data_IF_060807256940
#
_entry.id   IF_060807256940
#
_cell.length_a   1.000
_cell.length_b   1.000
_cell.length_c   1.000
_cell.angle_alpha   90.00
_cell.angle_beta   90.00
_cell.angle_gamma   90.00
#
_symmetry.space_group_name_H-M   'P 1'
#
loop_
_entity.id
_entity.type
_entity.pdbx_description
1 polymer ?
#
# COMPACT_ATOMS: atom_id res chain seq x y z
N UNK A 1 -20.37 -10.99 13.56
CA UNK A 1 -19.88 -9.96 13.18
C UNK A 1 -18.34 -9.82 13.27
N UNK A 2 -17.74 -8.58 12.47
CA UNK A 2 -17.01 -8.65 11.65
C UNK A 2 -16.13 -7.22 12.44
N UNK A 3 -15.12 -7.07 13.26
CA UNK A 3 -14.52 -5.79 13.29
C UNK A 3 -13.53 -5.88 12.95
N UNK A 4 -13.63 -4.23 11.80
CA UNK A 4 -11.80 -4.05 11.40
C UNK A 4 -11.61 -3.24 12.23
N UNK A 5 -10.03 -3.65 12.46
CA UNK A 5 -9.33 -3.01 13.68
C UNK A 5 -7.43 -1.81 12.98
N UNK A 6 -8.23 -0.50 12.72
CA UNK A 6 -7.11 0.05 11.63
C UNK A 6 -5.91 0.70 12.47
N UNK A 7 -5.05 -0.89 12.97
CA UNK A 7 -3.67 -0.68 13.31
C UNK A 7 -2.68 -0.58 12.13
N UNK A 8 -3.24 1.01 11.86
CA UNK A 8 -2.15 1.65 10.54
C UNK A 8 -0.72 1.36 10.86
N UNK A 9 -0.09 1.55 11.82
CA UNK A 9 1.24 1.27 12.63
C UNK A 9 1.75 -0.04 12.56
N UNK A 10 1.17 -0.96 12.09
CA UNK A 10 1.43 -2.34 12.41
C UNK A 10 2.91 -2.83 12.02
N UNK A 11 3.58 -2.23 11.16
CA UNK A 11 4.88 -2.70 10.76
C UNK A 11 6.02 -2.20 12.01
N UNK A 12 5.44 -1.18 12.64
CA UNK A 12 6.58 -0.89 13.80
C UNK A 12 6.30 -1.93 14.91
N UNK A 13 5.04 -2.30 15.41
CA UNK A 13 4.54 -3.18 16.46
C UNK A 13 4.90 -4.62 15.42
N UNK A 14 5.02 -4.45 14.35
CA UNK A 14 5.58 -5.84 13.76
C UNK A 14 6.92 -6.01 14.29
N UNK A 15 7.41 -4.91 14.09
CA UNK A 15 9.23 -4.58 14.51
C UNK A 15 9.69 -4.87 15.63
N UNK A 16 8.91 -4.90 16.88
CA UNK A 16 9.21 -4.79 17.84
C UNK A 16 9.30 -3.00 18.38
N UNK A 17 9.22 -2.32 17.81
CA UNK A 17 9.25 -0.79 18.06
C UNK A 17 7.97 -0.49 18.42
N UNK A 18 7.49 -0.24 19.91
CA UNK A 18 7.10 0.65 20.22
C UNK A 18 6.75 1.93 19.73
N UNK A 19 5.94 2.51 18.95
CA UNK A 19 5.80 3.71 18.37
C UNK A 19 5.35 4.39 19.84
N UNK A 20 5.78 5.77 20.59
CA UNK A 20 4.96 6.71 20.97
C UNK A 20 4.80 7.69 19.40
N UNK A 21 3.59 7.68 18.87
CA UNK A 21 3.57 8.60 17.95
C UNK A 21 3.10 9.95 18.69
N UNK A 22 3.56 11.37 17.95
CA UNK A 22 2.98 12.58 18.46
C UNK A 22 1.72 12.25 18.19
N UNK A 23 0.91 13.39 19.39
CA UNK A 23 -0.44 13.59 18.97
C UNK A 23 -1.16 13.79 17.60
N UNK A 24 -0.29 14.61 16.73
CA UNK A 24 -0.45 14.83 15.70
C UNK A 24 -0.46 13.35 14.65
N UNK A 25 0.37 12.96 14.79
CA UNK A 25 0.59 11.07 14.07
C UNK A 25 -0.72 10.41 14.41
N UNK A 26 -0.82 10.40 16.06
CA UNK A 26 -1.87 9.52 16.31
C UNK A 26 -3.57 9.63 15.63
N UNK A 27 -3.72 11.01 16.05
CA UNK A 27 -5.14 11.65 15.00
C UNK A 27 -5.05 11.72 13.87
N UNK A 28 -3.61 11.33 12.94
CA UNK A 28 -3.24 11.72 11.59
C UNK A 28 -4.12 10.22 11.25
N UNK A 29 -3.44 8.92 11.88
CA UNK A 29 -3.53 7.37 11.77
C UNK A 29 -4.99 7.36 11.93
N UNK A 30 -5.83 8.34 13.05
CA UNK A 30 -6.98 7.68 13.44
C UNK A 30 -8.30 8.18 12.11
N UNK A 31 -8.00 9.30 11.78
CA UNK A 31 -8.44 9.81 10.63
C UNK A 31 -8.86 8.91 9.39
N UNK A 32 -7.30 8.43 8.73
CA UNK A 32 -7.16 7.33 8.00
C UNK A 32 -7.67 6.12 8.06
N UNK A 33 -8.00 5.52 9.13
CA UNK A 33 -8.51 4.36 9.92
C UNK A 33 -9.74 4.15 9.55
N UNK A 34 -10.68 5.16 9.20
CA UNK A 34 -12.17 5.45 9.68
C UNK A 34 -12.04 4.56 7.61
N UNK A 35 -10.81 5.00 7.16
CA UNK A 35 -11.26 4.19 5.46
C UNK A 35 -11.51 2.89 5.39
N UNK A 36 -11.01 2.48 6.51
CA UNK A 36 -11.48 0.62 6.60
C UNK A 36 -13.05 0.52 6.64
N UNK A 37 -14.34 1.42 6.84
CA UNK A 37 -15.38 1.04 6.76
C UNK A 37 -15.67 1.05 5.39
N UNK A 38 -15.05 1.42 4.06
CA UNK A 38 -15.06 1.00 2.29
C UNK A 38 -15.15 -0.55 2.59
N UNK A 39 -14.56 -1.43 3.31
CA UNK A 39 -14.33 -2.91 3.33
C UNK A 39 -15.48 -3.59 4.21
N UNK A 40 -16.11 -2.84 4.97
CA UNK A 40 -17.04 -3.12 5.89
C UNK A 40 -18.46 -3.40 5.12
N UNK A 41 -19.37 -4.72 5.44
CA UNK A 41 -20.46 -4.67 5.00
C UNK A 41 -21.75 -3.92 6.39
N UNK A 42 -22.62 -3.82 6.02
CA UNK A 42 -24.07 -3.79 7.07
C UNK A 42 -23.54 -4.44 7.93
N UNK A 43 -24.03 -3.92 9.65
CA UNK A 43 -23.92 -4.95 10.71
C UNK A 43 -22.58 -5.71 10.89
N UNK A 44 -21.38 -5.07 10.04
CA UNK A 44 -19.96 -5.17 10.42
C UNK A 44 -19.63 -3.91 10.90
N UNK A 45 -18.35 -3.53 11.91
CA UNK A 45 -17.98 -2.68 12.90
C UNK A 45 -16.74 -2.18 12.77
N UNK A 46 -16.23 -0.94 12.62
CA UNK A 46 -14.81 -0.43 12.64
C UNK A 46 -14.70 0.08 14.18
N UNK A 47 -13.46 -0.49 14.93
CA UNK A 47 -12.86 0.12 15.80
C UNK A 47 -12.10 1.24 15.72
N UNK A 48 -12.51 2.05 16.52
CA UNK A 48 -12.07 3.36 16.58
C UNK A 48 -11.56 4.28 17.61
N UNK A 49 -10.49 4.74 18.34
CA UNK A 49 -9.74 5.31 19.39
C UNK A 49 -11.02 5.81 20.39
N UNK A 50 -10.70 5.64 21.79
CA UNK A 50 -11.29 6.12 22.50
C UNK A 50 -11.72 8.01 22.30
N UNK A 51 -12.87 8.37 22.34
CA UNK A 51 -12.80 9.74 22.29
C UNK A 51 -12.93 10.14 20.59
N UNK A 52 -12.46 9.30 19.99
CA UNK A 52 -12.64 9.85 18.61
C UNK A 52 -14.01 9.16 17.40
N UNK A 53 -14.88 10.15 17.70
CA UNK A 53 -16.21 9.98 16.99
C UNK A 53 -16.34 10.44 15.91
N UNK A 54 -16.71 10.04 14.55
CA UNK A 54 -17.10 10.95 13.41
C UNK A 54 -18.73 11.65 13.52
N UNK A 55 -18.30 13.10 13.66
CA UNK A 55 -19.31 13.88 13.90
C UNK A 55 -20.31 13.47 12.27
N UNK A 56 -19.40 13.31 11.34
CA UNK A 56 -20.34 13.33 9.92
C UNK A 56 -19.69 12.44 9.38
N UNK A 57 -20.68 11.65 8.36
CA UNK A 57 -20.01 9.98 7.51
C UNK A 57 -21.03 10.58 6.06
N UNK A 58 -20.02 10.00 5.27
CA UNK A 58 -20.74 9.72 3.84
C UNK A 58 -22.12 9.19 3.99
N UNK A 59 -23.22 9.57 3.27
CA UNK A 59 -24.26 7.95 3.44
C UNK A 59 -24.46 6.96 3.38
N UNK A 60 -23.05 6.41 2.41
CA UNK A 60 -22.95 4.92 2.09
C UNK A 60 -22.13 4.43 2.95
N UNK A 61 -21.68 5.28 4.38
CA UNK A 61 -21.22 4.81 5.19
C UNK A 61 -22.12 4.80 6.26
N UNK A 62 -22.94 5.52 6.33
CA UNK A 62 -24.14 5.70 7.91
C UNK A 62 -24.39 3.99 8.18
N UNK A 63 -24.64 2.63 7.67
CA UNK A 63 -25.23 1.24 7.92
C UNK A 63 -23.31 0.76 8.87
N UNK A 64 -22.46 1.63 8.87
CA UNK A 64 -21.21 0.73 9.76
C UNK A 64 -21.28 1.39 11.11
N UNK A 65 -21.22 0.61 11.97
CA UNK A 65 -21.03 0.89 13.27
C UNK A 65 -19.70 1.33 13.67
N UNK A 66 -19.40 2.01 14.24
CA UNK A 66 -18.34 2.43 15.04
C UNK A 66 -18.05 2.44 16.33
N UNK A 67 -17.29 1.42 17.17
CA UNK A 67 -16.86 1.23 18.29
C UNK A 67 -15.72 0.88 18.90
N UNK A 68 -15.38 1.93 20.05
CA UNK A 68 -14.29 2.25 20.97
C UNK A 68 -13.41 1.33 21.08
N UNK A 69 -12.17 1.21 20.63
CA UNK A 69 -10.81 -0.04 20.78
C UNK A 69 -11.24 -0.74 22.19
N UNK A 70 -11.37 0.43 23.08
CA UNK A 70 -11.67 -0.36 24.38
C UNK A 70 -12.96 -1.36 24.74
N UNK A 71 -13.97 -1.05 23.70
CA UNK A 71 -15.16 -2.17 23.88
C UNK A 71 -15.40 -3.64 22.67
N UNK A 72 -13.84 -3.13 22.14
CA UNK A 72 -13.63 -4.51 21.37
C UNK A 72 -13.93 -5.81 22.07
N UNK A 73 -13.68 -6.01 22.91
CA UNK A 73 -13.55 -7.35 24.01
C UNK A 73 -14.79 -7.25 24.19
N UNK A 74 -15.31 -6.20 24.85
CA UNK A 74 -16.76 -6.57 25.55
C UNK A 74 -18.26 -6.95 24.55
N UNK A 75 -17.88 -6.66 22.95
CA UNK A 75 -18.45 -7.29 21.98
C UNK A 75 -18.74 -8.44 21.69
N UNK A 76 -18.44 -9.48 22.37
CA UNK A 76 -18.98 -10.80 22.52
C UNK A 76 -17.94 -11.51 21.44
N UNK A 77 -18.25 -12.55 20.91
CA UNK A 77 -17.79 -13.42 19.87
C UNK A 77 -17.47 -12.74 18.50
N UNK A 78 -16.37 -12.12 18.21
CA UNK A 78 -16.04 -11.42 16.77
C UNK A 78 -15.06 -11.72 16.40
N UNK A 79 -14.83 -11.36 15.21
CA UNK A 79 -14.15 -11.82 13.86
C UNK A 79 -13.04 -10.55 13.86
N UNK A 80 -12.13 -10.61 14.62
CA UNK A 80 -10.95 -9.22 14.11
C UNK A 80 -10.55 -9.74 12.68
N UNK A 81 -10.55 -8.25 12.19
CA UNK A 81 -10.05 -8.09 10.89
C UNK A 81 -8.88 -7.09 10.98
N UNK A 82 -8.07 -6.89 11.51
CA UNK A 82 -7.00 -5.69 11.88
C UNK A 82 -6.32 -5.54 10.09
N UNK A 83 -6.17 -4.69 10.08
CA UNK A 83 -5.30 -3.75 8.70
C UNK A 83 -4.07 -5.07 8.69
N UNK A 84 -3.22 -4.82 9.87
CA UNK A 84 -1.95 -6.22 9.63
C UNK A 84 -1.96 -6.86 10.73
N UNK A 85 -1.61 -8.04 10.83
CA UNK A 85 -1.52 -9.00 12.11
C UNK A 85 -0.20 -8.84 12.66
N UNK A 86 -0.43 -8.13 13.91
CA UNK A 86 0.68 -8.01 14.76
C UNK A 86 0.40 -8.29 16.31
N UNK A 87 1.77 -8.28 16.92
CA UNK A 87 1.68 -8.97 18.46
C UNK A 87 0.05 -8.26 19.34
N UNK A 88 0.05 -6.85 19.01
CA UNK A 88 -0.80 -6.41 19.73
C UNK A 88 -2.58 -6.48 18.82
N UNK A 89 -2.22 -6.66 17.40
CA UNK A 89 -3.46 -7.65 16.94
C UNK A 89 -4.10 -8.67 17.59
N UNK A 90 -2.72 -9.45 17.36
CA UNK A 90 -3.08 -11.19 18.02
C UNK A 90 -3.41 -10.87 19.35
N UNK A 91 -2.69 -10.37 20.54
CA UNK A 91 -3.39 -10.39 21.91
C UNK A 91 -4.82 -9.69 22.07
N UNK A 92 -5.23 -9.10 20.99
CA UNK A 92 -6.78 -8.21 20.89
C UNK A 92 -7.37 -9.78 20.38
N UNK A 93 -7.43 -10.25 19.51
CA UNK A 93 -7.82 -11.45 19.00
C UNK A 93 -8.25 -12.58 20.11
N UNK A 94 -7.11 -12.81 20.45
CA UNK A 94 -7.11 -13.92 21.50
C UNK A 94 -8.13 -13.57 22.84
N UNK A 95 -7.85 -12.10 22.94
CA UNK A 95 -8.69 -11.49 24.19
C UNK A 95 -10.12 -11.57 24.18
N UNK A 96 -10.59 -11.80 22.57
CA UNK A 96 -11.96 -12.15 22.06
C UNK A 96 -12.38 -13.52 21.61
N UNK A 97 -11.43 -14.37 21.83
CA UNK A 97 -12.02 -15.78 21.98
C UNK A 97 -11.71 -16.30 20.84
N UNK A 98 -11.52 -15.66 19.60
CA UNK A 98 -10.96 -16.17 18.02
C UNK A 98 -10.11 -17.35 17.84
N UNK A 99 -10.55 -18.43 17.63
CA UNK A 99 -10.07 -19.35 17.39
C UNK A 99 -8.81 -19.28 16.12
N UNK A 100 -7.49 -19.99 16.93
CA UNK A 100 -6.68 -19.92 16.48
C UNK A 100 -5.63 -20.73 15.04
N UNK A 101 -6.62 -21.02 14.32
CA UNK A 101 -6.34 -21.16 12.85
C UNK A 101 -7.27 -19.86 12.20
N UNK A 102 -7.29 -18.91 12.72
CA UNK A 102 -8.11 -17.53 11.88
C UNK A 102 -6.44 -16.69 12.27
N UNK A 103 -5.91 -16.89 13.14
CA UNK A 103 -4.93 -16.04 13.27
C UNK A 103 -3.51 -16.50 13.06
N UNK A 104 -2.66 -15.92 11.81
CA UNK A 104 -1.80 -16.17 11.34
C UNK A 104 -0.54 -16.34 12.29
N UNK A 105 0.21 -16.96 12.15
CA UNK A 105 2.10 -17.22 13.25
C UNK A 105 2.29 -15.64 12.76
N UNK A 106 2.90 -15.07 13.87
CA UNK A 106 3.65 -13.86 13.98
C UNK A 106 4.64 -13.73 13.08
N UNK A 107 5.54 -15.05 13.17
CA UNK A 107 6.41 -15.58 12.61
C UNK A 107 6.54 -15.46 11.24
N UNK A 108 5.71 -16.12 10.79
CA UNK A 108 4.95 -16.10 9.53
C UNK A 108 4.61 -14.63 8.75
N UNK A 109 3.87 -13.99 9.32
CA UNK A 109 3.70 -12.57 8.82
C UNK A 109 4.55 -11.58 8.66
N UNK A 110 5.65 -11.75 9.97
CA UNK A 110 6.92 -11.00 9.48
C UNK A 110 7.88 -11.29 8.61
N UNK A 111 8.22 -12.86 7.97
CA UNK A 111 8.84 -13.32 7.30
C UNK A 111 8.01 -12.83 5.79
N UNK A 112 6.84 -12.78 5.69
CA UNK A 112 6.46 -12.49 4.50
C UNK A 112 6.43 -11.11 3.84
N UNK A 113 6.72 -10.22 5.00
CA UNK A 113 6.55 -8.82 5.24
C UNK A 113 8.14 -8.67 5.18
N UNK A 114 9.14 -9.38 4.93
CA UNK A 114 10.38 -8.99 4.78
C UNK A 114 10.92 -8.99 3.81
N UNK A 115 12.08 -8.26 3.85
CA UNK A 115 13.09 -7.98 2.41
C UNK A 115 13.48 -9.44 1.97
N UNK A 116 13.93 -10.69 2.82
CA UNK A 116 14.41 -11.65 2.46
C UNK A 116 13.06 -12.41 1.95
N UNK A 117 11.75 -12.20 2.12
CA UNK A 117 10.94 -12.83 0.93
C UNK A 117 10.91 -12.31 -0.31
N UNK A 118 10.44 -11.09 0.18
CA UNK A 118 10.48 -10.20 -1.37
C UNK A 118 11.60 -10.33 -2.38
N UNK A 119 12.95 -10.28 -1.99
CA UNK A 119 13.98 -10.47 -2.39
C UNK A 119 14.10 -12.32 -3.36
N UNK A 120 13.17 -12.84 -2.98
CA UNK A 120 13.02 -14.27 -4.15
C UNK A 120 12.38 -14.13 -4.99
N UNK A 121 11.29 -12.70 -5.41
CA UNK A 121 10.61 -12.51 -6.22
C UNK A 121 10.81 -11.83 -7.18
N UNK A 122 11.94 -10.99 -6.59
CA UNK A 122 12.25 -9.84 -7.08
C UNK A 122 12.45 -9.62 -8.83
N UNK A 123 12.06 -9.64 -9.40
CA UNK A 123 11.69 -10.21 -11.43
C UNK A 123 11.88 -8.88 -11.68
N UNK A 124 12.21 -8.69 -12.80
CA UNK A 124 11.73 -7.63 -13.58
C UNK A 124 11.85 -8.51 -14.81
N UNK A 125 10.51 -8.14 -15.95
CA UNK A 125 10.85 -8.19 -17.60
C UNK A 125 10.70 -7.07 -18.54
N UNK A 126 11.42 -8.10 -19.11
CA UNK A 126 12.17 -7.03 -20.33
C UNK A 126 11.31 -7.28 -21.59
N UNK A 127 11.11 -6.66 -22.70
CA UNK A 127 10.25 -6.78 -23.63
C UNK A 127 11.56 -7.62 -24.78
N UNK A 128 10.88 -8.85 -25.25
CA UNK A 128 11.87 -9.75 -25.98
C UNK A 128 12.92 -9.45 -27.19
N UNK A 129 12.60 -8.08 -27.41
CA UNK A 129 13.77 -7.32 -28.47
C UNK A 129 15.01 -7.15 -27.82
N UNK A 130 14.82 -7.35 -26.29
CA UNK A 130 15.53 -6.83 -25.79
C UNK A 130 17.05 -7.62 -25.38
N UNK A 131 18.32 -7.59 -25.44
CA UNK A 131 19.51 -8.20 -25.00
C UNK A 131 19.49 -7.78 -23.57
N UNK A 132 18.75 -7.27 -22.41
CA UNK A 132 19.00 -7.46 -20.76
C UNK A 132 20.09 -7.59 -20.39
N UNK A 133 21.01 -6.64 -19.77
CA UNK A 133 22.03 -7.69 -18.90
C UNK A 133 21.39 -8.21 -17.90
N UNK A 134 19.95 -8.19 -17.30
CA UNK A 134 19.66 -8.39 -16.36
C UNK A 134 18.69 -10.08 -17.07
N UNK A 135 19.16 -10.89 -17.69
CA UNK A 135 18.69 -12.07 -18.42
C UNK A 135 18.54 -13.41 -17.36
N UNK A 136 19.18 -12.95 -16.23
CA UNK A 136 19.21 -14.11 -15.41
C UNK A 136 19.42 -13.40 -13.82
N UNK A 137 18.70 -12.20 -13.30
CA UNK A 137 19.41 -11.42 -12.12
C UNK A 137 18.06 -11.45 -11.79
N UNK A 138 17.73 -10.89 -10.26
CA UNK A 138 16.81 -9.98 -9.74
C UNK A 138 17.75 -8.56 -9.66
N UNK A 139 16.75 -7.61 -9.82
CA UNK A 139 16.65 -6.15 -9.88
C UNK A 139 17.59 -5.72 -9.05
N UNK A 140 17.64 -6.58 -7.40
CA UNK A 140 18.47 -5.83 -6.18
C UNK A 140 18.68 -6.59 -5.49
N UNK A 141 19.33 -6.78 -4.52
CA UNK A 141 20.17 -7.93 -3.73
C UNK A 141 20.29 -7.83 -2.56
N UNK A 142 19.88 -9.14 -1.67
CA UNK A 142 20.71 -9.22 -0.45
C UNK A 142 21.88 -8.91 0.39
N UNK A 143 22.12 -7.58 0.80
CA UNK A 143 23.55 -7.66 1.67
C UNK A 143 23.68 -7.72 2.98
N UNK A 144 24.86 -9.00 3.20
CA UNK A 144 24.49 -8.79 4.43
C UNK A 144 25.74 -8.05 5.83
N UNK A 145 26.86 -8.07 4.73
CA UNK A 145 27.76 -7.33 5.14
C UNK A 145 28.19 -6.19 4.51
N UNK A 146 29.69 -5.16 4.13
CA UNK A 146 29.88 -4.10 3.47
C UNK A 146 30.20 -4.31 2.42
N UNK A 147 30.94 -6.08 2.44
CA UNK A 147 31.80 -6.26 1.18
C UNK A 147 30.33 -6.62 -0.17
N UNK A 148 29.43 -7.35 0.29
CA UNK A 148 28.50 -7.53 -0.62
C UNK A 148 27.69 -6.49 -0.71
N UNK A 149 27.42 -5.24 -0.02
CA UNK A 149 27.33 -3.75 -0.13
C UNK A 149 28.05 -3.38 -1.39
N UNK A 150 29.11 -3.57 -1.20
CA UNK A 150 30.25 -2.81 -2.21
C UNK A 150 30.31 -3.45 -4.15
N UNK A 151 30.09 -4.93 -3.40
CA UNK A 151 29.95 -5.64 -4.68
C UNK A 151 28.83 -5.27 -5.48
N UNK A 152 27.40 -5.51 -4.79
CA UNK A 152 26.05 -4.90 -5.42
C UNK A 152 25.92 -3.26 -6.04
N UNK A 153 26.67 -2.42 -5.22
CA UNK A 153 27.41 -0.98 -5.62
C UNK A 153 27.84 -1.36 -6.96
N UNK A 154 28.90 -1.60 -7.20
CA UNK A 154 29.79 -1.77 -8.15
C UNK A 154 29.00 -2.72 -9.22
N UNK A 155 28.36 -3.62 -9.32
CA UNK A 155 27.37 -4.34 -10.27
C UNK A 155 26.40 -2.84 -10.65
N UNK A 156 25.72 -2.56 -10.01
CA UNK A 156 24.64 -1.49 -10.28
C UNK A 156 25.19 -0.43 -10.94
N UNK A 157 26.46 0.00 -10.64
CA UNK A 157 27.13 0.76 -11.60
C UNK A 157 27.58 0.70 -13.62
N UNK A 158 28.28 -0.76 -13.17
CA UNK A 158 28.32 -1.61 -14.26
C UNK A 158 27.02 -1.90 -15.33
N UNK A 159 25.76 -1.60 -14.76
CA UNK A 159 24.50 -1.78 -15.42
C UNK A 159 24.08 -0.66 -15.45
N UNK A 160 24.76 0.73 -15.30
CA UNK A 160 24.54 2.24 -15.74
C UNK A 160 23.58 2.72 -14.90
N UNK A 161 23.48 2.19 -13.65
CA UNK A 161 22.49 2.61 -12.29
C UNK A 161 23.38 3.29 -11.44
N UNK A 162 23.51 4.95 -11.40
CA UNK A 162 23.95 5.89 -11.11
C UNK A 162 23.54 5.65 -9.21
N UNK A 163 22.73 6.17 -8.63
CA UNK A 163 22.02 5.81 -7.77
C UNK A 163 21.43 4.54 -7.42
N UNK A 164 21.39 3.99 -6.31
CA UNK A 164 20.48 2.80 -5.32
C UNK A 164 20.08 3.21 -4.10
N UNK A 165 18.67 2.41 -3.24
CA UNK A 165 18.67 2.46 -2.20
C UNK A 165 18.45 1.08 -1.74
N UNK A 166 18.92 1.44 -0.19
CA UNK A 166 18.87 0.52 0.58
C UNK A 166 17.73 0.47 1.60
N UNK A 167 17.38 -0.51 1.70
CA UNK A 167 15.91 -1.15 2.73
C UNK A 167 16.20 -1.99 3.37
N UNK A 168 15.22 -1.51 4.76
CA UNK A 168 15.97 -2.66 6.02
C UNK A 168 14.67 -3.89 5.45
N UNK A 169 15.15 -4.88 6.67
CA UNK A 169 14.01 -5.98 6.30
C UNK A 169 12.76 -5.76 6.53
N UNK A 170 12.42 -4.99 7.63
CA UNK A 170 10.62 -4.52 7.48
C UNK A 170 11.08 -2.93 7.78
N UNK A 171 10.29 -2.66 6.72
CA UNK A 171 10.23 -1.07 6.23
C UNK A 171 8.47 -0.55 6.30
N UNK A 172 8.91 0.93 6.31
CA UNK A 172 7.23 1.43 6.49
C UNK A 172 7.04 2.48 5.49
N UNK A 173 6.30 2.29 4.56
CA UNK A 173 5.58 3.35 3.53
C UNK A 173 6.96 4.69 3.44
N UNK A 174 7.84 3.46 2.32
CA UNK A 174 8.94 4.24 1.88
C UNK A 174 10.08 5.22 3.34
N UNK A 175 9.89 5.25 4.28
CA UNK A 175 10.83 5.77 5.36
C UNK A 175 11.66 4.90 5.78
N UNK A 176 12.83 5.07 6.44
CA UNK A 176 13.82 4.54 6.73
C UNK A 176 14.70 3.60 5.72
N UNK A 177 15.03 4.16 4.66
CA UNK A 177 15.61 3.84 3.79
C UNK A 177 16.86 4.96 3.68
N UNK A 178 18.11 4.26 2.97
CA UNK A 178 19.30 5.19 2.25
C UNK A 178 19.11 5.09 1.33
N UNK A 179 19.28 6.46 0.58
CA UNK A 179 19.22 6.57 -1.33
C UNK A 179 20.74 7.40 -1.03
N UNK A 180 21.51 6.24 -1.87
CA UNK A 180 22.58 7.38 -2.36
C UNK A 180 23.56 6.84 -3.60
N UNK A 181 24.61 8.00 -4.25
CA UNK A 181 25.03 7.38 -5.51
C UNK A 181 26.78 7.00 -4.72
N UNK A 182 26.89 6.20 -5.71
CA UNK A 182 28.37 5.54 -5.69
C UNK A 182 28.37 4.96 -4.38
N UNK A 183 30.08 4.53 -3.89
CA UNK A 183 30.03 4.08 -2.55
C UNK A 183 30.83 4.62 -1.62
N UNK A 184 30.93 6.38 -1.86
CA UNK A 184 31.74 7.24 -0.98
C UNK A 184 30.47 7.80 -0.20
N UNK A 185 30.01 6.87 1.56
CA UNK A 185 29.41 7.46 1.84
C UNK A 185 29.63 7.78 2.76
N UNK A 186 28.46 9.26 3.53
CA UNK A 186 29.05 10.15 4.53
C UNK A 186 28.96 9.32 6.00
N UNK A 187 29.29 10.20 7.09
CA UNK A 187 29.27 9.50 8.63
C UNK A 187 27.81 9.64 8.75
N UNK A 188 26.39 9.86 8.93
CA UNK A 188 25.53 9.78 8.74
C UNK A 188 24.96 8.31 7.96
N UNK A 189 24.93 8.19 6.99
CA UNK A 189 25.15 7.55 6.13
C UNK A 189 25.52 5.80 6.16
N UNK A 190 26.99 5.80 6.64
CA UNK A 190 27.58 4.53 7.23
C UNK A 190 26.71 4.03 8.63
N UNK A 191 26.76 5.26 9.29
CA UNK A 191 26.10 4.82 10.64
C UNK A 191 24.94 3.82 10.31
N UNK A 192 23.64 4.15 9.94
CA UNK A 192 22.34 3.88 9.07
C UNK A 192 22.98 2.32 8.57
N UNK A 193 23.69 2.16 7.02
CA UNK A 193 23.66 1.29 6.54
C UNK A 193 24.79 0.36 7.84
N UNK A 194 25.65 0.62 8.70
CA UNK A 194 26.05 -0.68 9.68
C UNK A 194 25.09 -0.88 10.55
N UNK A 195 24.17 -0.05 11.09
CA UNK A 195 23.19 -0.45 11.85
C UNK A 195 22.13 -1.32 11.54
N UNK A 196 21.79 -1.29 10.06
CA UNK A 196 20.59 -2.56 9.77
C UNK A 196 21.73 -3.26 9.23
N UNK A 197 22.97 -3.82 9.07
CA UNK A 197 23.56 -4.41 8.64
C UNK A 197 23.96 -5.50 10.03
N UNK A 198 23.64 -5.27 11.07
CA UNK A 198 23.05 -6.40 12.47
C UNK A 198 22.25 -7.39 12.51
N UNK A 199 21.05 -7.18 11.81
CA UNK A 199 20.25 -7.79 11.10
C UNK A 199 20.48 -9.27 10.64
N UNK A 200 20.49 -10.61 10.75
CA UNK A 200 21.24 -11.47 10.42
C UNK A 200 21.26 -11.27 8.86
N UNK A 201 19.56 -11.23 8.12
CA UNK A 201 19.56 -11.05 7.13
C UNK A 201 19.57 -10.14 5.95
N UNK A 202 20.88 -8.95 6.79
CA UNK A 202 21.03 -7.72 6.19
C UNK A 202 20.33 -6.62 5.63
N UNK A 203 20.68 -5.97 4.64
CA UNK A 203 19.58 -5.21 3.50
C UNK A 203 19.74 -5.42 2.71
N UNK A 204 18.35 -4.53 1.93
CA UNK A 204 18.03 -5.40 0.29
C UNK A 204 18.47 -3.82 -0.26
N UNK A 205 19.38 -3.69 -1.19
CA UNK A 205 20.19 -3.06 -2.05
C UNK A 205 19.44 -3.48 -3.23
N UNK A 206 18.83 -1.98 -3.77
CA UNK A 206 17.97 -2.29 -5.62
C UNK A 206 19.13 -0.87 -6.00
N UNK A 207 18.57 -0.66 -7.16
CA UNK A 207 18.79 0.08 -8.11
C UNK A 207 17.45 1.53 -7.63
N UNK A 208 17.91 2.39 -7.65
CA UNK A 208 17.11 4.07 -7.50
C UNK A 208 16.42 4.49 -9.05
N UNK A 209 15.31 4.04 -9.84
CA UNK A 209 15.05 4.47 -10.72
C UNK A 209 13.36 5.39 -10.65
N UNK A 210 13.23 5.82 -11.46
CA UNK A 210 12.31 6.72 -11.54
C UNK A 210 10.97 5.70 -12.08
N UNK A 211 9.71 5.46 -11.21
CA UNK A 211 8.80 4.87 -11.92
C UNK A 211 7.81 5.97 -12.55
N UNK A 212 7.55 5.33 -14.24
CA UNK A 212 7.08 6.07 -15.47
C UNK A 212 5.60 5.51 -14.64
N UNK A 213 4.87 4.56 -13.96
CA UNK A 213 3.90 3.65 -13.57
C UNK A 213 3.63 3.09 -12.55
N UNK A 214 2.76 3.09 -11.71
CA UNK A 214 2.97 2.22 -10.47
C UNK A 214 1.57 1.35 -10.15
N UNK A 215 1.56 0.00 -9.86
CA UNK A 215 0.44 -0.64 -9.84
C UNK A 215 0.31 -1.66 -8.18
N UNK A 216 -0.74 -1.55 -7.81
CA UNK A 216 -0.95 -2.41 -6.38
C UNK A 216 -1.94 -3.65 -6.57
N UNK A 217 -1.47 -4.23 -7.12
CA UNK A 217 -1.99 -5.67 -7.22
C UNK A 217 -2.70 -6.23 -6.11
N UNK A 218 -4.21 -6.54 -5.78
CA UNK A 218 -5.17 -6.99 -4.46
C UNK A 218 -5.13 -8.14 -4.29
N UNK A 219 -4.30 -8.79 -4.00
CA UNK A 219 -4.77 -10.59 -3.58
C UNK A 219 -5.30 -10.75 -2.40
N UNK A 220 -6.19 -12.29 -2.22
CA UNK A 220 -6.51 -12.21 -1.18
C UNK A 220 -5.83 -14.42 -1.09
N UNK A 221 -5.25 -14.52 -0.18
CA UNK A 221 -4.65 -16.07 0.45
C UNK A 221 -5.67 -16.53 1.17
N UNK A 222 -6.73 -17.54 1.03
CA UNK A 222 -7.78 -18.42 1.61
C UNK A 222 -7.39 -19.57 2.24
N UNK A 223 -7.50 -19.38 3.54
CA UNK A 223 -7.15 -21.10 4.37
C UNK A 223 -7.01 -22.20 3.54
N UNK A 224 -6.44 -22.73 3.35
CA UNK A 224 -6.86 -24.39 3.16
C UNK A 224 -7.50 -25.31 4.17
N UNK A 225 -8.29 -26.13 3.75
CA UNK A 225 -8.82 -27.30 4.50
C UNK A 225 -8.23 -28.37 4.31
N UNK A 226 -7.35 -28.77 5.59
CA UNK A 226 -6.44 -29.82 5.46
C UNK A 226 -6.13 -30.23 4.06
N UNK A 227 -5.24 -30.63 3.41
CA UNK A 227 -4.96 -31.54 2.04
C UNK A 227 -5.15 -31.02 0.78
N UNK A 228 -5.89 -29.45 0.67
CA UNK A 228 -5.80 -29.11 -0.62
C UNK A 228 -4.65 -27.83 -0.28
N UNK A 229 -4.74 -27.01 -1.83
CA UNK A 229 -3.42 -26.20 -1.99
C UNK A 229 -4.00 -24.97 -1.62
N UNK A 230 -3.44 -24.34 -1.21
CA UNK A 230 -4.31 -22.82 -0.95
C UNK A 230 -4.94 -22.16 -1.68
N UNK A 231 -6.24 -21.38 -1.47
CA UNK A 231 -6.76 -20.49 -2.49
C UNK A 231 -6.08 -19.18 -2.69
N UNK A 232 -5.47 -18.96 -4.16
CA UNK A 232 -5.25 -17.19 -3.69
C UNK A 232 -6.20 -16.38 -4.80
N UNK A 233 -6.57 -15.54 -5.03
CA UNK A 233 -7.76 -14.64 -5.54
C UNK A 233 -7.24 -12.66 -5.80
N UNK A 234 -6.68 -13.05 -7.26
CA UNK A 234 -6.72 -11.59 -7.11
C UNK A 234 -8.25 -10.88 -7.11
N UNK A 235 -8.44 -9.72 -6.87
CA UNK A 235 -9.32 -8.68 -6.01
C UNK A 235 -9.34 -7.68 -7.17
N UNK A 236 -8.72 -7.16 -7.63
CA UNK A 236 -8.14 -5.98 -8.23
C UNK A 236 -6.89 -5.67 -8.39
N UNK A 237 -6.47 -4.75 -9.37
CA UNK A 237 -5.29 -3.85 -9.44
C UNK A 237 -5.94 -2.42 -9.55
N UNK A 238 -4.92 -1.79 -8.80
CA UNK A 238 -5.00 0.10 -8.83
C UNK A 238 -3.76 0.69 -9.10
N UNK A 239 -3.94 1.61 -10.05
CA UNK A 239 -2.91 2.69 -9.68
C UNK A 239 -2.61 3.44 -8.62
N UNK A 240 -1.00 3.04 -8.70
CA UNK A 240 -0.59 4.19 -7.74
C UNK A 240 -0.49 5.71 -7.95
N UNK A 241 -1.02 7.10 -6.95
CA UNK A 241 -0.90 8.10 -7.15
C UNK A 241 0.06 8.64 -6.19
N UNK A 242 1.49 8.77 -6.53
CA UNK A 242 2.14 9.43 -5.66
C UNK A 242 2.83 11.04 -5.93
N UNK A 243 3.62 11.39 -4.79
CA UNK A 243 3.82 13.09 -5.28
C UNK A 243 5.30 12.35 -5.43
N UNK A 244 6.23 13.75 -5.93
CA UNK A 244 7.47 13.79 -6.60
C UNK A 244 8.11 13.41 -5.98
N UNK A 245 8.13 12.97 -4.19
CA UNK A 245 9.24 12.17 -3.68
C UNK A 245 8.76 10.84 -3.36
N UNK A 246 8.08 10.19 -3.44
CA UNK A 246 7.79 8.81 -3.74
C UNK A 246 6.33 8.36 -2.66
N UNK A 247 5.67 10.20 -2.14
CA UNK A 247 4.59 9.84 -1.07
C UNK A 247 3.41 9.14 -2.14
N UNK A 248 2.43 8.38 -1.13
CA UNK A 248 0.94 7.99 -1.56
C UNK A 248 0.59 9.45 -1.44
N UNK A 249 -0.52 9.44 -2.74
CA UNK A 249 -1.28 10.59 -2.78
C UNK A 249 -2.53 10.12 -2.97
N UNK A 250 -2.86 8.72 -3.70
CA UNK A 250 -4.59 8.23 -3.42
C UNK A 250 -4.10 7.13 -4.75
N UNK A 251 -5.34 6.73 -5.36
CA UNK A 251 -5.34 5.25 -6.02
C UNK A 251 -6.32 5.61 -7.16
N UNK A 252 -5.79 5.23 -8.31
CA UNK A 252 -6.53 5.44 -9.74
C UNK A 252 -7.56 4.03 -9.61
N UNK A 253 -8.59 3.65 -9.28
CA UNK A 253 -9.62 2.35 -9.17
C UNK A 253 -10.22 2.36 -10.77
N UNK A 254 -10.17 0.80 -11.31
CA UNK A 254 -9.96 0.85 -12.20
C UNK A 254 -11.39 0.02 -12.46
N UNK A 255 -12.44 0.22 -13.65
CA UNK A 255 -13.73 -0.32 -13.21
C UNK A 255 -13.07 -2.50 -13.65
N UNK A 256 -14.43 -2.92 -13.36
CA UNK A 256 -13.59 -4.69 -13.60
C UNK A 256 -13.39 -5.07 -14.75
N UNK A 257 -12.21 -5.99 -14.56
CA UNK A 257 -11.71 -6.19 -15.65
C UNK A 257 -10.51 -5.21 -16.72
N UNK A 258 -10.60 -3.60 -16.13
CA UNK A 258 -9.76 -2.71 -16.90
C UNK A 258 -8.48 -2.82 -15.49
N UNK A 259 -7.50 -2.77 -16.81
CA UNK A 259 -6.24 -2.76 -15.73
C UNK A 259 -5.11 -3.55 -15.74
N UNK A 260 -6.11 -4.62 -15.96
CA UNK A 260 -5.97 -6.45 -15.77
C UNK A 260 -4.74 -6.90 -17.09
N UNK A 261 -4.99 -6.27 -18.08
CA UNK A 261 -4.07 -7.13 -19.25
C UNK A 261 -2.76 -5.69 -19.03
N UNK A 262 -2.34 -4.96 -18.85
CA UNK A 262 -1.43 -4.09 -18.73
C UNK A 262 -0.52 -4.55 -17.62
N UNK A 263 -1.08 -5.30 -16.53
CA UNK A 263 -0.45 -5.80 -15.28
C UNK A 263 -0.44 -7.54 -15.41
N UNK A 264 -0.92 -7.68 -16.67
CA UNK A 264 -1.34 -9.30 -16.86
C UNK A 264 0.45 -10.23 -16.17
N UNK A 265 1.50 -9.90 -16.29
CA UNK A 265 2.58 -10.50 -16.33
C UNK A 265 3.10 -10.19 -14.88
N UNK A 266 2.69 -9.50 -14.35
CA UNK A 266 3.24 -9.08 -12.60
C UNK A 266 1.43 -9.73 -12.03
N UNK A 267 0.92 -9.74 -12.11
CA UNK A 267 -0.42 -10.71 -11.99
C UNK A 267 -0.20 -12.24 -11.95
N UNK A 268 0.34 -12.60 -12.85
CA UNK A 268 0.73 -14.34 -12.85
C UNK A 268 2.26 -14.33 -11.93
N UNK A 269 3.43 -13.58 -12.13
CA UNK A 269 4.08 -13.70 -11.00
C UNK A 269 3.72 -13.64 -9.52
N UNK A 270 2.77 -12.75 -9.51
CA UNK A 270 1.69 -12.53 -8.03
C UNK A 270 1.24 -13.46 -7.60
N UNK A 271 0.57 -14.24 -8.75
CA UNK A 271 -0.02 -15.46 -8.03
C UNK A 271 1.02 -16.71 -7.95
N UNK A 272 2.24 -16.49 -8.04
CA UNK A 272 3.55 -17.29 -7.59
C UNK A 272 4.10 -16.80 -6.10
N UNK A 273 3.92 -15.77 -5.74
CA UNK A 273 4.79 -14.97 -4.72
C UNK A 273 3.32 -15.09 -3.87
N UNK A 274 1.83 -15.38 -4.02
CA UNK A 274 0.85 -15.93 -3.17
C UNK A 274 1.16 -17.33 -2.66
N UNK A 275 1.15 -18.08 -3.44
CA UNK A 275 1.62 -19.43 -3.32
C UNK A 275 2.47 -19.60 -2.47
N UNK A 276 3.46 -18.92 -2.32
CA UNK A 276 4.70 -19.18 -1.57
C UNK A 276 4.38 -19.01 -0.08
N UNK A 277 3.95 -17.53 0.25
CA UNK A 277 3.36 -16.81 1.19
C UNK A 277 2.12 -17.81 2.16
N UNK A 278 1.54 -18.84 0.78
CA UNK A 278 0.27 -19.76 1.61
C UNK A 278 1.70 -21.06 2.34
N UNK A 279 2.12 -21.51 1.53
CA UNK A 279 3.35 -22.44 1.10
C UNK A 279 4.16 -22.46 3.04
N UNK A 280 4.25 -20.94 3.36
CA UNK A 280 4.91 -20.25 4.66
C UNK A 280 3.73 -19.94 5.48
N UNK A 281 2.72 -20.48 5.75
CA UNK A 281 1.54 -20.48 6.52
C UNK A 281 0.64 -19.39 6.30
N UNK A 282 0.71 -18.25 5.52
CA UNK A 282 0.13 -16.70 5.48
C UNK A 282 -1.18 -17.15 4.46
N UNK A 283 -2.15 -16.22 5.51
CA UNK A 283 -3.43 -16.11 5.30
C UNK A 283 -3.77 -14.86 5.27
N UNK A 284 -4.87 -14.62 4.58
CA UNK A 284 -5.60 -12.85 4.18
C UNK A 284 -4.94 -11.97 3.14
N UNK A 285 -4.80 -11.28 3.67
CA UNK A 285 -4.53 -10.09 2.34
C UNK A 285 -3.09 -9.84 1.98
N UNK A 286 -2.92 -9.56 0.87
CA UNK A 286 -1.32 -9.41 0.12
C UNK A 286 -1.47 -8.79 -1.19
N UNK A 287 -0.87 -7.41 -0.62
CA UNK A 287 -0.69 -6.83 -1.94
C UNK A 287 0.94 -6.74 -2.28
N UNK A 288 0.97 -6.72 -3.81
CA UNK A 288 2.08 -6.50 -4.34
C UNK A 288 2.10 -5.10 -5.32
N UNK A 289 3.56 -4.49 -4.83
CA UNK A 289 3.64 -3.38 -5.05
C UNK A 289 4.35 -3.57 -6.63
N UNK A 290 3.96 -3.11 -7.89
CA UNK A 290 4.61 -3.10 -9.48
C UNK A 290 4.42 -2.17 -9.74
N UNK A 291 5.43 -1.97 -10.90
CA UNK A 291 6.15 -0.42 -11.33
C UNK A 291 6.91 -1.02 -12.83
N UNK A 292 6.67 0.20 -13.70
CA UNK A 292 7.41 0.01 -15.14
C UNK A 292 8.22 1.39 -15.10
N UNK A 293 9.31 1.76 -15.45
CA UNK A 293 10.48 2.42 -15.88
C UNK A 293 11.41 2.10 -16.98
N UNK A 294 11.55 3.42 -17.12
CA UNK A 294 12.52 3.38 -18.46
C UNK A 294 14.02 2.72 -18.45
N UNK A 295 14.87 1.85 -19.12
CA UNK A 295 15.95 1.24 -17.89
C UNK A 295 16.97 2.37 -18.62
N UNK A 296 18.29 2.19 -17.61
CA UNK A 296 19.49 3.17 -18.47
C UNK A 296 19.64 3.66 -19.30
N UNK A 297 19.04 3.03 -20.60
CA UNK A 297 19.50 3.69 -21.46
C UNK A 297 18.52 4.59 -21.91
N UNK A 298 17.43 4.33 -21.54
CA UNK A 298 15.96 5.38 -21.58
C UNK A 298 15.19 4.73 -23.21
N UNK A 299 15.71 3.59 -23.69
CA UNK A 299 15.24 3.39 -25.00
C UNK A 299 14.28 1.87 -24.72
N UNK A 300 13.89 1.60 -23.19
CA UNK A 300 13.43 0.20 -23.33
C UNK A 300 12.57 0.35 -21.98
N UNK A 301 11.12 0.38 -21.98
CA UNK A 301 10.62 0.39 -21.08
C UNK A 301 10.09 -1.27 -20.14
N UNK A 302 11.08 -1.02 -18.84
CA UNK A 302 11.09 -2.18 -18.37
C UNK A 302 9.89 -2.14 -17.24
N UNK A 303 9.38 -3.62 -16.80
CA UNK A 303 8.42 -4.18 -16.03
C UNK A 303 9.12 -4.61 -14.71
N UNK A 304 9.34 -3.74 -13.79
CA UNK A 304 9.18 -4.97 -12.34
C UNK A 304 7.76 -5.58 -11.39
N UNK A 305 8.05 -7.03 -11.76
CA UNK A 305 7.08 -7.35 -11.84
C UNK A 305 6.64 -7.32 -9.64
N UNK A 306 7.66 -7.33 -9.17
CA UNK A 306 7.18 -7.50 -7.80
C UNK A 306 8.58 -6.35 -6.71
N UNK A 307 8.05 -5.06 -6.69
CA UNK A 307 9.19 -4.68 -5.81
C UNK A 307 8.80 -4.34 -4.54
N UNK A 308 7.57 -4.66 -4.06
CA UNK A 308 7.35 -4.88 -2.34
C UNK A 308 6.11 -5.58 -2.25
N UNK A 309 6.01 -6.60 -1.12
CA UNK A 309 5.29 -7.06 -0.81
C UNK A 309 4.76 -6.79 0.98
N UNK A 310 3.00 -6.37 1.01
CA UNK A 310 2.37 -6.04 2.11
C UNK A 310 1.81 -7.31 2.45
N UNK A 311 1.83 -7.93 3.20
CA UNK A 311 1.13 -9.10 3.93
C UNK A 311 -0.03 -8.69 5.19
N UNK A 312 -0.61 -7.95 4.48
CA UNK A 312 -2.01 -7.11 4.85
C UNK A 312 -2.78 -6.13 4.29
N UNK A 313 -3.89 -5.45 4.70
CA UNK A 313 -4.08 -4.72 3.61
C UNK A 313 -3.73 -3.23 3.44
N UNK A 314 -3.85 -3.01 2.60
CA UNK A 314 -3.34 -1.80 1.43
C UNK A 314 -4.55 -0.79 1.56
N UNK A 315 -3.81 0.66 1.01
CA UNK A 315 -5.22 1.79 1.03
C UNK A 315 -5.18 1.06 -0.85
N UNK A 316 -5.02 0.38 -1.73
CA UNK A 316 -5.45 0.37 -2.93
C UNK A 316 -6.29 -0.63 -2.90
N UNK A 317 -6.18 -1.48 -1.82
CA UNK A 317 -7.03 -2.71 -1.05
C UNK A 317 -8.14 -2.17 -0.25
N UNK A 318 -8.24 -1.34 0.02
CA UNK A 318 -9.45 0.06 0.63
C UNK A 318 -10.15 0.43 -0.45
N UNK A 319 -9.69 0.90 -1.09
CA UNK A 319 -10.08 1.80 -2.49
C UNK A 319 -10.80 1.00 -3.60
N UNK A 320 -10.55 -0.51 -3.89
CA UNK A 320 -11.87 -1.31 -4.41
C UNK A 320 -12.98 -1.42 -4.36
N UNK A 321 -13.59 -0.96 -3.07
CA UNK A 321 -15.05 -1.32 -3.16
C UNK A 321 -15.38 0.34 -3.83
N UNK A 322 -14.91 0.97 -4.10
CA UNK A 322 -15.61 1.98 -4.41
C UNK A 322 -15.49 2.48 -6.37
N UNK A 323 -15.42 0.49 -6.33
CA UNK A 323 -15.53 0.79 -8.22
C UNK A 323 -16.96 0.76 -8.20
N UNK A 324 -17.88 0.59 -7.45
CA UNK A 324 -19.43 0.36 -7.56
C UNK A 324 -19.88 2.14 -7.64
N UNK A 325 -18.76 3.28 -7.89
CA UNK A 325 -19.27 4.32 -7.59
C UNK A 325 -18.82 4.99 -9.28
N UNK A 326 -17.79 3.92 -9.92
CA UNK A 326 -17.72 4.62 -11.12
C UNK A 326 -18.52 4.51 -12.55
N UNK A 327 -19.76 3.79 -11.96
CA UNK A 327 -21.42 3.92 -13.40
C UNK A 327 -20.27 3.17 -14.67
N UNK A 328 -20.59 4.19 -15.72
CA UNK A 328 -19.59 3.86 -17.09
C UNK A 328 -18.43 3.97 -17.30
N UNK A 329 -17.62 4.40 -15.75
CA UNK A 329 -16.27 5.02 -16.45
C UNK A 329 -15.45 4.21 -16.22
N UNK A 330 -14.40 4.05 -16.83
CA UNK A 330 -13.39 2.84 -17.15
C UNK A 330 -12.84 3.07 -15.85
N UNK A 331 -12.57 4.11 -15.05
CA UNK A 331 -11.45 4.41 -13.63
C UNK A 331 -12.46 5.78 -12.90
N UNK A 332 -11.59 5.60 -12.14
CA UNK A 332 -11.56 7.13 -11.16
C UNK A 332 -10.32 7.12 -10.08
N UNK A 333 -10.25 8.03 -9.31
CA UNK A 333 -9.52 8.45 -8.75
C UNK A 333 -9.91 8.95 -6.94
N UNK A 334 -9.25 7.88 -6.17
CA UNK A 334 -9.30 8.06 -4.79
C UNK A 334 -7.98 8.93 -4.39
N UNK A 335 -8.16 10.04 -3.87
CA UNK A 335 -7.10 11.13 -3.56
C UNK A 335 -7.26 11.46 -1.36
N UNK A 336 -5.70 11.32 -1.06
CA UNK A 336 -5.95 11.82 0.01
C UNK A 336 -5.45 13.37 0.24
N UNK A 337 -6.08 14.23 0.60
CA UNK A 337 -6.09 15.31 0.98
C UNK A 337 -5.73 15.61 2.59
N UNK A 338 -4.45 16.23 2.95
CA UNK A 338 -3.94 16.07 4.00
C UNK A 338 -3.78 17.89 4.35
N UNK A 339 -3.88 18.60 5.41
CA UNK A 339 -3.90 20.05 5.83
C UNK A 339 -4.67 21.21 5.22
N UNK A 340 -3.83 21.95 4.69
CA UNK A 340 -3.91 23.26 3.62
C UNK A 340 -5.81 22.66 2.34
N UNK A 341 -5.65 21.62 2.03
CA UNK A 341 -6.24 21.14 0.97
C UNK A 341 -7.59 20.57 0.83
N UNK A 342 -8.11 20.54 2.12
CA UNK A 342 -9.60 19.79 2.77
C UNK A 342 -10.56 21.00 2.21
N UNK A 343 -11.45 19.98 2.17
CA UNK A 343 -12.94 20.31 1.50
C UNK A 343 -13.70 19.92 2.04
N UNK A 344 -14.99 20.70 2.53
CA UNK A 344 -16.58 20.79 2.96
C UNK A 344 -17.12 19.82 1.91
N UNK A 345 -18.61 19.60 1.74
CA UNK A 345 -19.26 19.00 1.11
C UNK A 345 -19.81 19.83 0.14
N UNK A 346 -19.75 21.53 0.74
CA UNK A 346 -19.96 23.03 -0.02
C UNK A 346 -19.05 23.45 -0.88
N UNK A 347 -17.73 23.09 -0.36
CA UNK A 347 -16.65 23.38 -0.94
C UNK A 347 -15.98 22.58 -2.40
N UNK A 348 -16.71 20.88 -1.98
CA UNK A 348 -16.30 20.29 -2.90
C UNK A 348 -17.20 20.31 -4.53
N UNK A 349 -18.44 20.55 -4.03
CA UNK A 349 -19.12 21.50 -5.20
C UNK A 349 -19.22 22.22 -6.11
N UNK A 350 -19.09 23.23 -5.07
CA UNK A 350 -18.16 25.16 -5.37
C UNK A 350 -17.00 25.06 -6.43
N UNK A 351 -16.22 23.53 -5.75
CA UNK A 351 -14.98 23.43 -6.54
C UNK A 351 -14.89 23.11 -7.85
N UNK A 352 -15.81 21.88 -8.17
CA UNK A 352 -16.04 21.38 -9.70
C UNK A 352 -17.15 22.37 -10.28
N UNK A 353 -17.97 23.22 -9.98
CA UNK A 353 -18.74 24.19 -10.49
C UNK A 353 -17.54 25.73 -10.60
N UNK A 354 -16.55 25.68 -10.24
CA UNK A 354 -15.83 26.65 -10.35
C UNK A 354 -14.82 26.30 -11.71
N UNK A 355 -14.63 25.26 -11.34
CA UNK A 355 -13.55 25.08 -12.73
C UNK A 355 -14.19 24.16 -14.01
N UNK A 356 -15.35 24.38 -14.06
CA UNK A 356 -16.72 24.35 -15.31
C UNK A 356 -16.04 22.59 -15.76
N UNK A 357 -16.24 22.33 -14.35
CA UNK A 357 -15.40 20.31 -14.27
C UNK A 357 -17.50 19.72 -13.96
N UNK A 358 -18.00 20.32 -15.10
CA UNK A 358 -19.66 19.24 -14.98
C UNK A 358 -19.54 17.81 -15.14
N UNK A 359 -18.37 17.32 -16.16
CA UNK A 359 -18.36 16.26 -16.38
C UNK A 359 -17.59 15.38 -15.44
N UNK A 360 -16.93 16.01 -13.93
CA UNK A 360 -16.50 14.75 -13.16
C UNK A 360 -17.36 15.54 -11.76
N UNK A 361 -17.38 13.70 -11.50
CA UNK A 361 -18.52 13.49 -10.06
C UNK A 361 -17.32 13.49 -8.96
N UNK A 362 -17.72 14.25 -7.76
CA UNK A 362 -16.78 13.90 -5.97
C UNK A 362 -18.02 13.86 -5.20
N UNK A 363 -17.05 12.78 -5.05
CA UNK A 363 -17.54 11.90 -3.50
C UNK A 363 -17.02 11.89 -2.42
N UNK A 364 -17.12 12.54 -1.26
CA UNK A 364 -16.76 11.97 -0.55
C UNK A 364 -16.79 11.04 0.40
N UNK A 365 -15.56 10.22 0.71
CA UNK A 365 -15.31 9.39 1.54
C UNK A 365 -14.80 9.01 2.64
N UNK A 366 -14.45 10.18 3.44
CA UNK A 366 -14.09 10.15 5.27
C UNK A 366 -14.88 11.60 5.97
N UNK A 367 -15.11 11.42 6.77
CA UNK A 367 -15.72 12.76 7.62
C UNK A 367 -14.94 13.83 7.22
N UNK A 368 -15.72 15.12 7.43
CA UNK A 368 -14.86 16.26 7.57
C UNK A 368 -15.18 16.93 8.72
N UNK A 369 -15.17 15.91 9.92
CA UNK A 369 -15.12 16.79 11.37
C UNK A 369 -15.82 15.39 12.39
N UNK A 370 -14.47 15.19 13.50
CA UNK A 370 -14.41 14.56 14.50
C UNK A 370 -14.00 14.84 15.75
N UNK A 371 -15.31 14.83 16.82
CA UNK A 371 -14.96 15.07 18.09
C UNK A 371 -15.07 16.29 17.83
N UNK A 372 -16.25 16.86 16.85
CA UNK A 372 -16.24 18.69 16.98
C UNK A 372 -15.23 19.36 16.51
N UNK A 373 -13.79 18.36 15.82
CA UNK A 373 -13.12 19.34 15.27
C UNK A 373 -12.68 19.26 13.65
N UNK A 374 -12.36 19.78 12.99
CA UNK A 374 -11.55 18.87 11.57
C UNK A 374 -10.73 18.50 11.42
N UNK A 375 -11.20 17.60 10.78
CA UNK A 375 -9.66 16.22 10.56
C UNK A 375 -8.75 17.06 9.65
N UNK A 376 -7.59 16.29 10.09
CA UNK A 376 -6.36 16.39 9.24
C UNK A 376 -6.45 16.04 7.86
N UNK A 377 -6.88 14.78 7.95
CA UNK A 377 -6.87 14.03 6.51
C UNK A 377 -8.49 13.80 6.11
N UNK A 378 -8.46 14.10 4.74
CA UNK A 378 -9.76 13.41 4.56
C UNK A 378 -10.05 12.60 2.96
N UNK A 379 -10.65 12.07 2.64
CA UNK A 379 -10.37 11.27 1.31
C UNK A 379 -11.74 11.22 0.47
N UNK A 380 -11.24 11.76 -0.90
CA UNK A 380 -12.14 11.97 -1.69
C UNK A 380 -12.07 11.13 -3.33
N UNK A 381 -13.31 10.30 -3.78
CA UNK A 381 -13.72 9.87 -5.27
C UNK A 381 -14.01 10.82 -6.15
N UNK A 382 -13.37 10.36 -7.03
CA UNK A 382 -13.84 11.62 -8.20
C UNK A 382 -13.62 10.48 -9.17
N UNK A 383 -14.78 10.72 -10.46
CA UNK A 383 -15.58 10.05 -11.92
C UNK A 383 -15.39 10.93 -13.01
N UNK A 384 -14.93 10.43 -13.88
CA UNK A 384 -14.78 11.63 -15.25
C UNK A 384 -14.13 11.31 -16.38
N UNK A 385 -14.23 11.66 -17.43
CA UNK A 385 -13.13 11.59 -18.33
C UNK A 385 -12.22 11.93 -18.23
N UNK A 386 -11.81 12.73 -17.46
CA UNK A 386 -10.29 12.92 -18.10
C UNK A 386 -9.18 12.71 -16.31
N UNK A 387 -8.30 11.94 -16.40
CA UNK A 387 -7.57 11.42 -15.13
C UNK A 387 -7.00 12.39 -14.66
N UNK A 388 -6.41 13.27 -15.79
CA UNK A 388 -4.88 14.80 -15.06
C UNK A 388 -6.08 15.89 -14.22
N UNK A 389 -7.09 16.38 -15.45
CA UNK A 389 -7.95 17.05 -14.81
C UNK A 389 -8.64 16.85 -13.50
N UNK A 390 -9.53 15.59 -13.24
CA UNK A 390 -9.60 14.95 -11.83
C UNK A 390 -8.06 15.38 -11.09
N UNK A 391 -7.19 14.86 -11.22
CA UNK A 391 -6.25 14.94 -9.97
C UNK A 391 -5.79 16.85 -9.61
N UNK A 392 -5.71 17.40 -11.25
CA UNK A 392 -4.88 18.07 -10.92
C UNK A 392 -6.05 19.51 -10.60
N UNK A 393 -7.53 19.36 -10.54
CA UNK A 393 -8.40 19.96 -9.88
C UNK A 393 -8.89 20.07 -8.01
N UNK A 394 -8.13 19.07 -7.81
CA UNK A 394 -7.66 19.06 -6.28
C UNK A 394 -6.36 19.24 -5.13
N UNK A 395 -5.47 18.96 -5.91
CA UNK A 395 -4.23 19.03 -5.77
C UNK A 395 -3.54 20.13 -6.17
N UNK A 396 -3.91 20.39 -7.40
CA UNK A 396 -3.62 21.78 -7.89
C UNK A 396 -1.63 21.84 -8.63
N UNK A 397 -1.47 20.13 -9.01
CA UNK A 397 -0.37 19.73 -9.34
C UNK A 397 -0.41 18.71 -10.68
N UNK A 398 -0.39 18.85 -11.21
CA UNK A 398 0.55 17.65 -12.43
C UNK A 398 0.96 16.28 -11.84
N UNK A 399 0.34 15.29 -11.81
CA UNK A 399 0.85 14.08 -10.98
C UNK A 399 1.37 13.10 -12.30
N UNK A 400 2.59 12.83 -11.78
CA UNK A 400 3.31 11.87 -12.68
C UNK A 400 2.90 10.62 -12.44
N UNK A 401 2.45 9.61 -13.48
CA UNK A 401 2.39 8.15 -13.28
C UNK A 401 0.45 7.75 -14.20
N UNK A 402 0.36 9.25 -14.19
CA UNK A 402 -0.90 9.55 -15.22
C UNK A 402 -0.92 9.56 -16.53
N UNK A 403 -0.53 8.74 -17.53
CA UNK A 403 -0.18 8.55 -19.20
C UNK A 403 -1.68 9.35 -19.65
N UNK A 404 -1.24 10.59 -20.75
CA UNK A 404 -2.15 11.30 -21.19
C UNK A 404 -2.93 10.13 -22.18
N UNK A 405 -4.06 10.21 -22.62
CA UNK A 405 -4.78 8.98 -22.75
C UNK A 405 -4.80 7.79 -22.14
N UNK A 406 -5.97 7.44 -21.65
CA UNK A 406 -6.65 6.49 -21.34
C UNK A 406 -6.50 5.72 -22.54
N UNK A 407 -6.41 5.90 -23.22
CA UNK A 407 -5.94 4.21 -24.23
C UNK A 407 -5.92 3.03 -22.71
N UNK A 408 -7.13 3.06 -22.30
CA UNK A 408 -7.20 1.84 -21.58
C UNK A 408 -7.76 0.56 -22.43
#
# INVERSE_FOLDING_TARGET
MKVFLPNLGFEDDLAGRPLRPTVETAAAVAELGINMSLLANPGDAVAIPDGFVPDDLPPFLRDIEFIRESQVQDSGSVTLVPWGWSPSALQLAIACDMPPEHVPKSSVVRYVNSRLFSAQFDVIDVPQECTSPFEVFPFGTLCRDLEQWRQAVTMFRQLGYMKWVAKPQVSHAGRNRLIASGDNLNSQQRGWLNRNLRHPDGVYLEPWVEPLEEAGLQFEILASNSDEAATTRLLGVTGLINDPVGRYQGSVVYAAGHGVERWSRAIAHGHEVCRAAAAAGYQGPLGIDCFRFADPSGNHLVTRLCNDVNARFTMGRVALPLRRFLNSEPFGIWLHLTGRRQKSDTDVETTAITHNATDVKIIRTSPTTVSGRSVRAQTLFMTGPDAKKMVQLLTGQEVSGLTDGAAF
#
